data_IF_116499853880
#
_entry.id   IF_116499853880
#
_cell.length_a   1.000
_cell.length_b   1.000
_cell.length_c   1.000
_cell.angle_alpha   90.00
_cell.angle_beta   90.00
_cell.angle_gamma   90.00
#
_symmetry.space_group_name_H-M   'P 1'
#
loop_
_entity.id
_entity.type
_entity.pdbx_description
1 polymer ?
#
# COMPACT_ATOMS: atom_id res chain seq x y z
N UNK A 1 9.35 16.73 0.73
CA UNK A 1 8.89 15.14 1.62
C UNK A 1 8.30 14.53 0.97
N UNK A 2 8.94 13.25 1.41
CA UNK A 2 8.29 12.24 -0.35
C UNK A 2 7.89 10.85 0.43
N UNK A 3 7.00 10.68 0.21
CA UNK A 3 6.00 9.46 0.93
C UNK A 3 6.53 8.22 -0.13
N UNK A 4 5.99 7.05 0.74
CA UNK A 4 6.44 5.45 0.49
C UNK A 4 4.99 4.68 0.37
N UNK A 5 5.12 3.20 -0.15
CA UNK A 5 3.78 2.89 0.54
C UNK A 5 4.07 2.52 1.55
N UNK A 6 2.99 1.86 2.22
CA UNK A 6 2.78 2.16 3.48
C UNK A 6 3.10 0.52 4.31
N UNK A 7 4.05 0.58 5.63
CA UNK A 7 4.36 -0.69 6.31
C UNK A 7 2.97 -1.29 7.48
N UNK A 8 2.59 -2.31 6.72
CA UNK A 8 1.52 -2.77 7.40
C UNK A 8 2.16 -3.86 8.65
N UNK A 9 3.30 -3.17 9.04
CA UNK A 9 4.10 -4.28 10.27
C UNK A 9 3.44 -4.27 11.40
N UNK A 10 3.14 -3.56 12.11
CA UNK A 10 2.64 -3.66 13.36
C UNK A 10 0.93 -3.21 13.53
N UNK A 11 0.21 -4.15 14.27
CA UNK A 11 -1.05 -3.99 14.95
C UNK A 11 -1.50 -2.29 14.76
N UNK A 12 -0.95 -1.18 15.15
CA UNK A 12 -0.60 -0.11 15.29
C UNK A 12 -1.15 0.86 14.18
N UNK A 13 -0.26 0.30 12.98
CA UNK A 13 -0.09 0.82 11.50
C UNK A 13 -1.65 0.39 10.83
N UNK A 14 -1.87 -1.06 11.42
CA UNK A 14 -3.02 -1.88 10.62
C UNK A 14 -4.65 -1.18 11.15
N UNK A 15 -4.67 -0.93 12.49
CA UNK A 15 -5.75 -0.23 13.25
C UNK A 15 -6.00 1.21 12.62
N UNK A 16 -5.02 1.97 12.56
CA UNK A 16 -5.20 2.93 11.21
C UNK A 16 -5.66 2.65 10.16
N UNK A 17 -5.17 1.81 9.58
CA UNK A 17 -6.15 1.92 8.14
C UNK A 17 -7.37 1.26 8.18
N UNK A 18 -7.82 0.67 8.92
CA UNK A 18 -9.19 -0.26 9.31
C UNK A 18 -9.76 1.11 9.49
N UNK A 19 -9.40 1.74 10.52
CA UNK A 19 -10.19 3.22 11.00
C UNK A 19 -10.66 4.35 9.67
N UNK A 20 -9.70 4.56 8.82
CA UNK A 20 -9.46 5.34 8.39
C UNK A 20 -9.89 5.40 6.81
N UNK A 21 -9.30 3.92 6.22
CA UNK A 21 -9.76 3.73 4.67
C UNK A 21 -10.43 2.40 4.41
N UNK A 22 -10.98 1.65 5.11
CA UNK A 22 -11.71 0.93 5.63
C UNK A 22 -12.33 0.23 6.40
N UNK A 23 -13.47 2.07 6.63
CA UNK A 23 -14.61 2.12 8.39
C UNK A 23 -15.91 1.90 7.76
N UNK A 24 -15.89 1.89 6.37
CA UNK A 24 -17.67 1.87 5.73
C UNK A 24 -17.50 1.80 4.15
N UNK A 25 -16.97 1.14 3.77
CA UNK A 25 -17.69 1.09 1.88
C UNK A 25 -17.96 -0.19 2.11
N UNK A 26 -19.16 -0.40 0.88
CA UNK A 26 -19.68 -0.84 -0.23
C UNK A 26 -18.55 -1.44 -1.02
N UNK A 27 -18.12 -2.75 -1.22
CA UNK A 27 -17.91 -3.73 -2.10
C UNK A 27 -16.34 -3.48 -2.35
N UNK A 28 -15.30 -4.14 -2.44
CA UNK A 28 -14.51 -4.32 -3.16
C UNK A 28 -13.03 -3.36 -3.63
N UNK A 29 -13.14 -2.35 -2.96
CA UNK A 29 -11.72 -1.81 -2.77
C UNK A 29 -10.71 -2.42 -2.13
N UNK A 30 -9.27 -2.99 -3.80
CA UNK A 30 -8.03 -3.43 -2.93
C UNK A 30 -6.93 -2.32 -2.90
N UNK A 31 -5.88 -2.51 -2.34
CA UNK A 31 -5.25 -1.50 -1.68
C UNK A 31 -3.71 -1.88 -1.65
N UNK A 32 -2.58 -1.16 -2.40
CA UNK A 32 -1.42 -1.48 -2.61
C UNK A 32 -0.68 -0.45 -1.38
N UNK A 33 -0.07 -1.97 -0.63
CA UNK A 33 0.93 -1.56 0.31
C UNK A 33 2.39 -2.11 -0.25
N UNK A 34 3.32 -1.48 0.62
CA UNK A 34 4.65 -1.40 0.41
C UNK A 34 5.65 -2.62 0.29
N UNK A 35 4.65 -3.70 0.66
CA UNK A 35 5.06 -5.32 0.76
C UNK A 35 5.63 -5.84 -1.04
N UNK A 36 6.61 -5.95 -0.87
CA UNK A 36 6.78 -6.55 -2.67
C UNK A 36 8.30 -7.54 -2.70
N UNK A 37 7.66 -8.34 -3.50
CA UNK A 37 8.45 -10.26 -3.47
C UNK A 37 9.08 -10.45 -4.78
N UNK A 38 9.24 -8.81 -5.64
CA UNK A 38 9.70 -8.47 -6.52
C UNK A 38 11.03 -9.12 -6.73
N UNK A 39 11.92 -9.93 -7.68
CA UNK A 39 13.15 -10.69 -7.24
C UNK A 39 13.89 -11.40 -5.98
N UNK A 40 13.06 -12.25 -4.91
CA UNK A 40 13.06 -12.15 -3.84
C UNK A 40 12.19 -13.56 -3.53
N UNK A 41 13.02 -14.10 -3.01
CA UNK A 41 12.64 -15.59 -2.38
C UNK A 41 11.65 -15.22 -1.07
N UNK A 42 11.60 -13.73 -0.25
CA UNK A 42 10.89 -13.41 0.48
C UNK A 42 10.20 -12.11 0.26
N UNK A 43 8.93 -11.67 0.85
CA UNK A 43 7.95 -10.44 1.09
C UNK A 43 8.83 -9.64 1.88
N UNK A 44 9.32 -8.65 1.91
CA UNK A 44 9.87 -7.32 2.38
C UNK A 44 8.84 -6.26 2.31
N UNK A 45 9.21 -5.38 3.03
CA UNK A 45 8.65 -3.57 2.71
C UNK A 45 9.56 -3.14 1.76
N UNK A 46 9.22 -2.00 0.96
CA UNK A 46 10.31 -1.45 -0.09
C UNK A 46 10.75 -0.43 0.90
N UNK A 47 10.68 -0.32 2.11
CA UNK A 47 10.81 1.27 3.32
C UNK A 47 12.01 1.01 3.71
N UNK A 48 12.22 -0.73 4.41
CA UNK A 48 13.49 -1.00 4.86
C UNK A 48 13.54 -2.31 4.79
N UNK A 49 13.21 -3.12 4.16
CA UNK A 49 13.44 -4.45 3.39
C UNK A 49 13.54 -5.53 5.12
N UNK A 50 12.14 -4.95 5.73
CA UNK A 50 11.94 -5.97 6.56
C UNK A 50 11.02 -6.66 6.31
N UNK A 51 10.61 -7.98 7.04
CA UNK A 51 9.41 -9.14 6.64
C UNK A 51 8.50 -8.62 7.14
N UNK A 52 7.41 -9.15 6.63
CA UNK A 52 5.85 -8.92 7.27
C UNK A 52 6.01 -9.92 8.54
N UNK A 53 5.75 -8.93 9.84
CA UNK A 53 5.73 -9.89 10.62
C UNK A 53 4.58 -9.37 12.02
N UNK A 54 3.53 -8.46 11.39
CA UNK A 54 2.40 -8.67 11.62
C UNK A 54 1.19 -8.77 10.65
N UNK A 55 0.07 -10.18 10.77
CA UNK A 55 -1.15 -10.28 9.79
C UNK A 55 -2.21 -10.03 10.78
N UNK A 56 -2.98 -9.33 10.16
CA UNK A 56 -4.50 -8.58 10.78
C UNK A 56 -5.56 -10.36 11.18
N UNK A 57 -6.12 -9.85 12.34
CA UNK A 57 -6.71 -11.55 11.99
C UNK A 57 -7.94 -11.58 11.45
N UNK A 58 -8.06 -12.98 11.01
CA UNK A 58 -9.12 -13.28 9.62
C UNK A 58 -8.45 -13.08 8.57
N UNK A 59 -7.19 -13.19 8.54
CA UNK A 59 -6.82 -13.09 7.72
C UNK A 59 -6.23 -14.05 6.24
N UNK A 60 -7.05 -14.24 4.98
CA UNK A 60 -6.20 -14.97 3.93
C UNK A 60 -5.08 -14.37 3.77
N UNK A 61 -3.50 -15.53 3.49
CA UNK A 61 -2.99 -15.17 2.67
C UNK A 61 -2.61 -15.86 1.65
N UNK A 62 -2.21 -14.78 0.53
CA UNK A 62 -1.62 -15.27 -0.88
C UNK A 62 -0.91 -14.72 -1.49
N UNK A 63 -0.12 -15.48 -1.93
CA UNK A 63 2.01 -14.37 -1.91
C UNK A 63 2.34 -15.25 -3.16
N UNK A 64 1.51 -14.98 -4.79
CA UNK A 64 1.80 -15.89 -5.55
C UNK A 64 2.67 -15.08 -7.03
N UNK A 65 2.54 -13.42 -6.60
CA UNK A 65 2.66 -11.95 -7.43
C UNK A 65 3.82 -11.30 -6.26
N UNK A 66 4.21 -10.49 -7.81
CA UNK A 66 5.46 -9.57 -7.17
C UNK A 66 4.91 -8.47 -5.98
N UNK A 67 3.59 -7.48 -6.10
CA UNK A 67 3.19 -6.73 -5.35
C UNK A 67 2.22 -6.96 -4.52
N UNK A 68 2.30 -6.53 -2.84
CA UNK A 68 1.22 -6.96 -2.46
C UNK A 68 0.32 -5.80 -1.91
N UNK A 69 -1.01 -6.78 -1.84
CA UNK A 69 -2.42 -5.47 -1.45
C UNK A 69 -3.30 -6.46 -0.42
N UNK A 70 -3.73 -5.41 0.60
CA UNK A 70 -5.01 -5.74 1.36
C UNK A 70 -6.45 -4.91 0.86
N UNK A 71 -7.18 -6.04 1.17
CA UNK A 71 -8.51 -5.45 1.08
C UNK A 71 -9.41 -6.16 2.01
N UNK A 72 -10.49 -5.22 2.80
CA UNK A 72 -11.86 -5.95 3.63
C UNK A 72 -12.35 -6.41 2.96
N UNK A 73 -12.78 -7.93 3.44
CA UNK A 73 -13.74 -9.00 2.78
C UNK A 73 -15.09 -8.88 3.66
N UNK A 74 -16.16 -8.17 3.06
CA UNK A 74 -17.46 -8.29 3.79
C UNK A 74 -17.50 -6.90 4.61
N UNK A 75 -18.87 -6.78 5.30
CA UNK A 75 -19.43 -5.48 6.18
C UNK A 75 -19.11 -6.14 7.87
N UNK A 76 -18.60 -7.20 7.98
CA UNK A 76 -18.39 -7.58 9.47
C UNK A 76 -17.65 -6.15 10.21
N UNK A 77 -17.99 -5.94 11.07
CA UNK A 77 -17.88 -5.30 12.30
C UNK A 77 -16.31 -5.25 12.73
N UNK A 78 -15.96 -6.64 13.01
CA UNK A 78 -14.49 -7.32 13.14
C UNK A 78 -14.17 -7.99 12.20
N UNK A 79 -14.13 -7.23 10.65
CA UNK A 79 -13.40 -6.87 9.57
C UNK A 79 -12.69 -8.43 8.86
N UNK A 80 -12.98 -9.49 8.04
CA UNK A 80 -12.09 -10.04 7.66
C UNK A 80 -11.49 -9.89 6.82
N UNK A 81 -9.94 -9.98 6.13
CA UNK A 81 -9.24 -9.71 5.34
C UNK A 81 -8.07 -10.12 4.42
N UNK A 82 -7.85 -9.71 3.65
CA UNK A 82 -6.97 -10.52 2.50
C UNK A 82 -5.98 -9.73 2.13
N UNK A 83 -5.04 -10.49 2.70
CA UNK A 83 -3.36 -9.84 2.32
C UNK A 83 -3.20 -10.85 1.23
N UNK A 84 -2.80 -9.94 0.16
CA UNK A 84 -2.48 -11.30 -1.05
C UNK A 84 -1.45 -10.38 -2.14
N UNK A 85 -0.92 -10.80 -3.17
CA UNK A 85 -0.46 -10.20 -4.10
C UNK A 85 -0.87 -10.43 -5.68
N UNK A 86 -0.56 -9.54 -6.12
CA UNK A 86 -0.92 -9.17 -7.92
C UNK A 86 0.27 -8.90 -8.61
N UNK A 87 0.00 -9.10 -9.91
CA UNK A 87 1.03 -8.25 -10.84
C UNK A 87 0.76 -6.65 -10.37
N UNK A 88 2.01 -6.00 -10.50
CA UNK A 88 2.01 -4.76 -10.20
C UNK A 88 1.36 -3.70 -10.77
N UNK A 89 0.97 -3.78 -11.89
CA UNK A 89 0.41 -3.14 -12.82
C UNK A 89 -1.25 -3.00 -12.78
N UNK A 90 -1.85 -3.90 -11.60
CA UNK A 90 -3.43 -4.05 -11.77
C UNK A 90 -3.54 -2.58 -10.80
N UNK A 91 -4.93 -2.10 -11.96
CA UNK A 91 -5.52 -0.57 -10.93
C UNK A 91 -6.10 -1.20 -9.39
N UNK A 92 -5.21 -1.02 -8.84
CA UNK A 92 -5.34 -0.57 -6.97
C UNK A 92 -5.41 0.65 -6.42
N UNK A 93 -6.12 0.96 -5.33
CA UNK A 93 -5.79 2.43 -4.92
C UNK A 93 -4.50 2.30 -4.00
N UNK A 94 -3.73 3.08 -3.96
CA UNK A 94 -2.46 3.01 -3.27
C UNK A 94 -2.25 3.57 -1.58
N UNK A 95 -2.09 3.27 -0.39
CA UNK A 95 -1.69 3.12 0.54
C UNK A 95 -0.33 4.22 0.84
N UNK A 96 0.23 5.30 1.41
CA UNK A 96 1.45 5.42 1.42
C UNK A 96 1.72 5.78 2.80
N UNK A 97 2.78 5.92 3.50
CA UNK A 97 3.23 6.40 4.84
C UNK A 97 4.70 7.47 4.85
N UNK A 98 5.31 7.94 5.51
CA UNK A 98 6.57 8.77 5.41
C UNK A 98 7.38 6.93 6.46
N UNK A 99 8.59 6.97 5.41
CA UNK A 99 9.29 6.05 6.01
C UNK A 99 10.71 6.90 5.31
N UNK A 100 11.88 6.49 5.89
CA UNK A 100 12.90 7.23 5.85
C UNK A 100 13.40 7.17 4.36
N UNK A 101 13.14 5.76 3.59
CA UNK A 101 13.88 5.38 2.75
C UNK A 101 12.70 4.66 2.27
N UNK A 102 12.66 4.89 0.81
CA UNK A 102 11.93 4.11 -0.20
C UNK A 102 12.77 3.58 -1.40
N UNK A 103 12.49 2.05 -1.50
CA UNK A 103 13.29 1.33 -2.31
C UNK A 103 14.74 1.93 -2.76
N UNK A 104 15.58 1.72 -1.57
CA UNK A 104 16.74 2.15 -1.20
C UNK A 104 16.88 3.73 -1.33
N UNK A 105 16.24 4.36 -1.79
CA UNK A 105 16.21 5.82 -2.14
C UNK A 105 15.72 6.57 -0.40
N UNK A 106 16.67 7.44 -0.11
CA UNK A 106 16.46 8.13 1.41
C UNK A 106 15.45 9.27 0.80
N UNK A 107 13.96 9.42 1.73
CA UNK A 107 13.27 10.33 1.40
C UNK A 107 13.21 11.61 1.76
N UNK A 108 14.19 11.89 2.64
CA UNK A 108 14.10 13.45 3.80
C UNK A 108 12.87 12.94 4.64
N UNK A 109 12.23 11.90 4.83
CA UNK A 109 11.29 11.90 5.64
C UNK A 109 11.19 11.34 6.66
N UNK A 110 10.78 11.10 8.09
CA UNK A 110 10.51 10.70 9.38
C UNK A 110 10.29 9.61 9.32
N UNK A 111 10.47 7.80 9.77
CA UNK A 111 9.55 7.11 9.79
C UNK A 111 8.23 7.54 11.16
N UNK A 112 6.93 7.73 10.79
CA UNK A 112 6.26 8.15 11.78
C UNK A 112 5.17 6.89 11.71
N UNK A 113 5.32 6.09 12.73
CA UNK A 113 3.86 4.90 12.96
C UNK A 113 2.63 5.79 12.41
N UNK A 114 2.07 5.73 11.31
CA UNK A 114 0.96 6.87 10.80
C UNK A 114 1.12 7.01 9.29
N UNK A 115 0.34 7.30 8.55
CA UNK A 115 -0.12 7.73 7.18
C UNK A 115 -0.66 9.42 6.95
N UNK A 116 -0.94 9.87 6.11
CA UNK A 116 -1.18 11.05 5.71
C UNK A 116 -2.15 10.56 4.62
N UNK A 117 -3.29 11.05 4.72
CA UNK A 117 -4.35 10.90 3.99
C UNK A 117 -4.29 11.22 2.52
N UNK A 118 -3.60 12.11 2.08
CA UNK A 118 -3.11 12.82 1.09
C UNK A 118 -3.38 11.81 -0.09
N UNK A 119 -3.86 11.92 -1.54
CA UNK A 119 -3.78 11.23 -2.15
C UNK A 119 -2.24 10.48 -2.93
N UNK A 120 -1.30 9.47 -2.94
CA UNK A 120 -0.39 9.61 -3.14
C UNK A 120 -0.27 9.52 -4.64
N UNK A 121 0.70 10.52 -5.50
CA UNK A 121 0.97 10.35 -6.55
C UNK A 121 2.10 9.84 -7.28
N UNK A 122 1.65 8.47 -7.75
CA UNK A 122 2.81 7.88 -8.40
C UNK A 122 3.64 8.92 -9.27
N UNK A 123 4.99 9.19 -9.30
CA UNK A 123 5.44 10.51 -10.61
C UNK A 123 5.31 9.19 -11.75
N UNK A 124 4.75 10.32 -12.76
CA UNK A 124 4.99 9.22 -14.43
C UNK A 124 5.93 8.68 -14.70
N UNK A 125 6.74 9.10 -14.30
CA UNK A 125 8.62 7.99 -14.57
C UNK A 125 8.71 6.97 -13.86
N UNK A 126 8.08 6.59 -12.60
CA UNK A 126 7.65 5.50 -12.10
C UNK A 126 6.83 4.40 -13.07
N UNK A 127 5.76 5.58 -13.30
CA UNK A 127 4.63 4.73 -13.78
C UNK A 127 5.19 3.99 -15.08
N UNK A 128 6.00 4.91 -15.77
CA UNK A 128 7.04 4.30 -17.11
C UNK A 128 7.58 3.29 -16.79
N UNK A 129 8.59 3.03 -16.15
CA UNK A 129 9.44 2.43 -15.26
C UNK A 129 8.73 0.40 -14.91
N UNK A 130 7.38 1.00 -14.60
CA UNK A 130 6.65 0.06 -14.11
C UNK A 130 5.79 -0.29 -15.53
N UNK A 131 5.65 0.26 -16.46
CA UNK A 131 4.76 -0.24 -17.56
C UNK A 131 3.97 0.17 -17.78
N UNK A 132 3.04 1.06 -16.91
CA UNK A 132 1.78 1.66 -16.02
C UNK A 132 1.06 2.92 -16.67
N UNK A 133 2.22 3.45 -17.18
CA UNK A 133 1.69 4.82 -18.20
C UNK A 133 0.41 4.97 -18.91
N UNK A 134 -0.54 5.95 -18.85
CA UNK A 134 -1.73 5.72 -19.63
C UNK A 134 -2.73 4.65 -18.80
N UNK A 135 -2.23 3.45 -17.68
CA UNK A 135 -3.40 2.95 -17.58
C UNK A 135 -3.58 3.09 -16.14
N UNK A 136 -2.93 4.41 -15.29
CA UNK A 136 -3.64 4.82 -13.99
C UNK A 136 -4.18 6.41 -15.30
N UNK A 137 -5.30 6.74 -13.89
CA UNK A 137 -6.02 8.04 -14.37
C UNK A 137 -4.82 8.97 -13.61
N UNK A 138 -4.55 10.06 -14.37
CA UNK A 138 -4.12 11.19 -13.95
C UNK A 138 -4.65 11.78 -12.56
N UNK A 139 -4.80 11.47 -11.62
CA UNK A 139 -5.20 11.69 -10.08
C UNK A 139 -5.99 13.14 -10.47
N UNK A 140 -6.85 13.59 -10.65
CA UNK A 140 -7.70 14.83 -10.20
C UNK A 140 -7.10 15.86 -9.89
N UNK A 141 -6.85 16.59 -11.06
CA UNK A 141 -6.26 17.93 -10.87
C UNK A 141 -7.38 18.08 -10.33
N UNK A 142 -7.12 18.70 -8.63
CA UNK A 142 -8.55 20.04 -8.41
C UNK A 142 -7.30 21.47 -8.82
N UNK A 143 -7.92 21.88 -10.17
CA UNK A 143 -7.50 23.46 -10.39
C UNK A 143 -8.49 23.71 -8.74
N UNK A 144 -7.38 24.67 -8.53
CA UNK A 144 -7.76 26.47 -7.48
C UNK A 144 -7.91 27.03 -8.83
N UNK A 145 -9.10 27.38 -8.82
CA UNK A 145 -9.38 28.99 -9.09
C UNK A 145 -9.26 29.84 -7.87
#
# INVERSE_FOLDING_TARGET
MKLCLADLRTKTAFDMVEQELLPNETKNKDYWIGLNGYEKYRYTYISDHSALEYMPPNTSLSLRKPCGYIKKNGKSETGSYTLATDNCGMKKRFICSQARRCNGNPTGSSFIPGWKTDPCIIEDDILDLLGLKGLVPKSNKIHKG
#
